data_IF_867188884321
#
_entry.id   IF_867188884321
#
_cell.length_a   1.000
_cell.length_b   1.000
_cell.length_c   1.000
_cell.angle_alpha   90.00
_cell.angle_beta   90.00
_cell.angle_gamma   90.00
#
_symmetry.space_group_name_H-M   'P 1'
#
loop_
_entity.id
_entity.type
_entity.pdbx_description
1 polymer ?
#
# COMPACT_ATOMS: atom_id res chain seq x y z
N UNK A 1 36.14 38.56 -9.87
CA UNK A 1 34.59 38.75 -10.28
C UNK A 1 33.81 38.19 -8.67
N UNK A 2 33.51 39.60 -8.75
CA UNK A 2 32.57 39.66 -7.16
C UNK A 2 31.08 39.37 -7.80
N UNK A 3 30.47 38.38 -7.01
CA UNK A 3 29.07 37.83 -7.76
C UNK A 3 28.14 38.63 -7.14
N UNK A 4 27.43 38.95 -8.90
CA UNK A 4 26.29 40.38 -8.59
C UNK A 4 25.23 39.58 -8.00
N UNK A 5 24.49 40.98 -7.70
CA UNK A 5 23.31 41.16 -7.02
C UNK A 5 22.06 39.90 -7.71
N UNK A 6 21.90 39.81 -9.11
CA UNK A 6 21.59 38.60 -10.03
C UNK A 6 21.89 37.43 -9.51
N UNK A 7 23.09 36.84 -9.35
CA UNK A 7 23.59 35.95 -8.98
C UNK A 7 22.98 35.34 -7.56
N UNK A 8 22.98 36.05 -6.78
CA UNK A 8 22.55 35.71 -5.55
C UNK A 8 21.13 35.72 -5.38
N UNK A 9 20.06 36.48 -6.15
CA UNK A 9 18.45 36.13 -5.81
C UNK A 9 18.54 34.86 -6.75
N UNK A 10 19.55 34.51 -8.05
CA UNK A 10 19.47 33.33 -8.54
C UNK A 10 19.51 31.77 -8.11
N UNK A 11 20.37 32.06 -7.02
CA UNK A 11 20.92 30.98 -5.96
C UNK A 11 19.77 30.82 -5.23
N UNK A 12 19.45 31.62 -4.40
CA UNK A 12 18.24 31.59 -3.13
C UNK A 12 17.04 31.33 -3.70
N UNK A 13 16.74 32.22 -4.98
CA UNK A 13 15.22 31.33 -5.67
C UNK A 13 15.57 29.77 -6.00
N UNK A 14 16.92 29.40 -6.61
CA UNK A 14 16.99 27.92 -7.19
C UNK A 14 16.62 26.81 -6.07
N UNK A 15 17.10 27.36 -4.94
CA UNK A 15 17.54 26.32 -3.71
C UNK A 15 16.21 26.69 -3.14
N UNK A 16 15.56 27.62 -2.88
CA UNK A 16 14.06 27.45 -2.58
C UNK A 16 12.56 26.75 -3.45
N UNK A 17 13.07 26.61 -4.39
CA UNK A 17 12.28 25.97 -5.54
C UNK A 17 12.74 24.81 -5.35
N UNK A 18 14.11 24.09 -5.22
CA UNK A 18 14.22 22.52 -4.72
C UNK A 18 13.94 22.24 -3.55
N UNK A 19 13.79 23.36 -2.13
CA UNK A 19 13.31 23.09 -1.28
C UNK A 19 11.35 22.46 -1.11
N UNK A 20 10.86 23.67 -1.77
CA UNK A 20 9.41 23.22 -2.00
C UNK A 20 9.22 21.95 -2.68
N UNK A 21 9.78 21.77 -3.77
CA UNK A 21 9.91 20.59 -4.31
C UNK A 21 9.72 19.28 -3.61
N UNK A 22 11.07 19.29 -3.44
CA UNK A 22 10.85 18.07 -1.95
C UNK A 22 10.03 18.05 -0.94
N UNK A 23 9.44 19.03 -0.59
CA UNK A 23 8.48 18.73 0.40
C UNK A 23 7.01 18.57 0.11
N UNK A 24 6.53 19.07 -1.50
CA UNK A 24 5.49 18.93 -2.23
C UNK A 24 5.20 17.42 -2.31
N UNK A 25 6.32 16.16 -2.46
CA UNK A 25 6.15 15.07 -2.58
C UNK A 25 5.69 13.96 -1.14
N UNK A 26 5.77 15.01 -0.07
CA UNK A 26 5.17 13.70 1.22
C UNK A 26 3.68 14.19 0.89
N UNK A 27 3.05 15.27 0.79
CA UNK A 27 1.55 14.91 0.75
C UNK A 27 1.45 14.21 0.08
N UNK A 28 1.09 14.13 -1.20
CA UNK A 28 0.77 12.90 -2.36
C UNK A 28 1.59 11.33 -1.55
N UNK A 29 2.40 11.48 -1.32
CA UNK A 29 3.11 9.93 -0.81
C UNK A 29 2.08 9.43 0.40
N UNK A 30 1.92 10.36 1.80
CA UNK A 30 1.03 9.90 2.66
C UNK A 30 -0.56 9.81 2.30
N UNK A 31 -1.10 10.32 0.94
CA UNK A 31 -2.10 10.46 0.41
C UNK A 31 -2.29 9.09 0.21
N UNK A 32 -1.41 8.56 -0.80
CA UNK A 32 -0.98 7.07 -1.67
C UNK A 32 -1.01 6.07 -0.64
N UNK A 33 -0.35 6.23 0.76
CA UNK A 33 -0.64 5.19 1.74
C UNK A 33 -1.53 5.28 2.14
N UNK A 34 -2.15 6.31 2.89
CA UNK A 34 -3.53 6.30 3.50
C UNK A 34 -4.66 4.96 2.85
N UNK A 35 -4.48 5.49 0.78
CA UNK A 35 -5.73 4.89 0.01
C UNK A 35 -4.95 3.50 -0.38
N UNK A 36 -3.85 3.07 -0.01
CA UNK A 36 -3.59 1.56 -0.04
C UNK A 36 -3.67 1.23 0.95
N UNK A 37 -3.90 1.65 2.65
CA UNK A 37 -4.05 1.11 3.44
C UNK A 37 -5.19 1.26 3.72
N UNK A 38 -6.04 1.70 2.91
CA UNK A 38 -7.54 1.42 3.69
C UNK A 38 -8.19 0.19 2.65
N UNK A 39 -7.43 0.25 1.34
CA UNK A 39 -7.92 -0.48 0.39
C UNK A 39 -7.67 -1.72 0.64
N UNK A 40 -6.40 -2.32 1.11
CA UNK A 40 -5.85 -3.42 1.76
C UNK A 40 -6.69 -3.73 3.13
N UNK A 41 -7.13 -3.21 3.67
CA UNK A 41 -7.85 -3.35 4.92
C UNK A 41 -9.43 -3.64 4.35
N UNK A 42 -10.03 -2.67 3.55
CA UNK A 42 -11.12 -3.55 3.02
C UNK A 42 -11.37 -4.74 1.80
N UNK A 43 -9.64 -5.09 1.54
CA UNK A 43 -9.62 -6.39 0.68
C UNK A 43 -9.57 -7.27 1.66
N UNK A 44 -8.76 -7.55 3.19
CA UNK A 44 -8.84 -8.59 4.18
C UNK A 44 -9.89 -8.54 4.67
N UNK A 45 -10.47 -7.50 4.61
CA UNK A 45 -11.31 -7.73 5.71
C UNK A 45 -12.61 -8.77 5.13
N UNK A 46 -13.32 -7.96 4.10
CA UNK A 46 -13.69 -8.80 2.99
C UNK A 46 -13.20 -10.26 3.38
N UNK A 47 -12.19 -10.64 2.80
CA UNK A 47 -12.19 -11.86 2.19
C UNK A 47 -11.62 -12.71 3.62
N UNK A 48 -11.35 -12.47 4.84
CA UNK A 48 -11.73 -13.03 6.13
C UNK A 48 -12.96 -13.36 6.42
N UNK A 49 -13.84 -12.53 6.37
CA UNK A 49 -14.89 -12.69 6.95
C UNK A 49 -15.85 -13.86 6.08
N UNK A 50 -15.53 -13.28 4.59
CA UNK A 50 -16.23 -15.02 3.64
C UNK A 50 -15.36 -15.86 3.87
N UNK A 51 -14.18 -16.16 4.54
CA UNK A 51 -13.79 -17.58 4.70
C UNK A 51 -13.89 -17.80 6.22
N UNK A 52 -13.55 -17.49 7.26
CA UNK A 52 -13.35 -17.52 8.98
C UNK A 52 -15.01 -17.09 9.31
N UNK A 53 -15.78 -16.05 8.42
CA UNK A 53 -16.96 -15.45 9.64
C UNK A 53 -16.43 -14.69 10.41
N UNK A 54 -17.34 -13.45 10.24
CA UNK A 54 -17.60 -12.47 10.81
C UNK A 54 -17.47 -12.27 12.59
N UNK A 55 -17.49 -13.08 12.78
CA UNK A 55 -17.27 -13.37 15.10
C UNK A 55 -15.28 -13.63 14.83
N UNK A 56 -14.45 -14.05 14.20
CA UNK A 56 -13.58 -13.98 13.73
C UNK A 56 -12.37 -12.54 13.12
N UNK A 57 -12.76 -12.32 12.04
CA UNK A 57 -12.63 -11.82 11.31
C UNK A 57 -13.06 -10.02 11.32
N UNK A 58 -12.50 -9.51 12.63
CA UNK A 58 -13.05 -8.06 12.84
C UNK A 58 -12.61 -6.81 12.01
N UNK A 59 -12.97 -5.75 11.64
CA UNK A 59 -12.85 -4.68 11.31
C UNK A 59 -11.26 -4.19 11.48
N UNK A 60 -11.12 -4.30 13.10
CA UNK A 60 -9.72 -3.98 13.36
C UNK A 60 -8.72 -4.56 13.04
N UNK A 61 -8.93 -5.88 13.47
CA UNK A 61 -7.94 -7.28 12.87
C UNK A 61 -7.61 -7.18 11.62
N UNK A 62 -8.71 -6.61 10.27
CA UNK A 62 -8.22 -6.29 9.05
C UNK A 62 -6.93 -5.26 8.43
N UNK A 63 -7.23 -4.40 9.76
CA UNK A 63 -6.57 -2.94 9.34
C UNK A 63 -5.32 -3.15 10.41
N UNK A 64 -4.82 -4.04 11.28
CA UNK A 64 -3.98 -4.47 12.05
C UNK A 64 -3.13 -5.10 11.16
N UNK A 65 -3.61 -5.77 10.21
CA UNK A 65 -2.92 -7.09 9.33
C UNK A 65 -2.46 -5.94 7.89
N UNK A 66 -3.16 -5.22 7.59
CA UNK A 66 -3.09 -4.48 6.40
C UNK A 66 -1.75 -3.87 6.93
N UNK A 67 -1.63 -3.04 7.73
CA UNK A 67 -0.82 -1.68 8.30
C UNK A 67 0.31 -2.41 8.22
N UNK A 68 0.35 -3.62 9.41
CA UNK A 68 1.52 -4.63 9.53
C UNK A 68 2.34 -5.16 8.51
N UNK A 69 1.13 -5.66 7.48
CA UNK A 69 1.81 -6.83 6.11
C UNK A 69 2.33 -5.70 5.17
N UNK A 70 1.88 -3.86 4.70
CA UNK A 70 2.68 -2.96 4.26
C UNK A 70 3.76 -3.23 4.69
N UNK A 71 3.72 -2.71 5.87
CA UNK A 71 5.33 -2.31 6.90
C UNK A 71 6.52 -3.31 6.49
N UNK A 72 5.86 -4.49 6.79
CA UNK A 72 7.03 -5.63 7.24
C UNK A 72 7.26 -6.44 5.61
N UNK A 73 6.56 -6.20 4.54
CA UNK A 73 6.29 -6.74 3.12
C UNK A 73 7.48 -5.78 2.23
N UNK A 74 7.43 -4.52 3.19
CA UNK A 74 8.21 -3.54 2.09
C UNK A 74 9.60 -3.76 3.06
N UNK A 75 10.17 -3.60 3.70
CA UNK A 75 11.02 -3.83 4.78
C UNK A 75 12.10 -5.54 4.27
N UNK A 76 10.98 -6.45 3.76
CA UNK A 76 11.52 -7.87 3.43
C UNK A 76 11.89 -7.62 1.81
N UNK A 77 11.47 -7.26 1.30
CA UNK A 77 11.57 -7.02 -0.42
C UNK A 77 13.06 -6.16 -0.13
N UNK A 78 12.87 -5.07 0.83
CA UNK A 78 14.26 -3.80 0.25
C UNK A 78 15.45 -4.70 1.09
N UNK A 79 15.10 -5.65 1.84
CA UNK A 79 16.29 -5.85 2.81
C UNK A 79 16.98 -7.47 2.10
N UNK A 80 16.32 -8.17 1.05
CA UNK A 80 16.52 -9.35 0.98
C UNK A 80 16.89 -9.42 -0.57
N UNK A 81 18.08 -9.55 -0.73
CA UNK A 81 18.84 -9.68 -2.33
C UNK A 81 19.21 -10.66 -2.35
N UNK A 82 18.62 -11.87 -3.14
CA UNK A 82 17.39 -12.18 -4.36
C UNK A 82 16.06 -12.06 -3.93
N UNK A 83 15.41 -10.78 -4.42
CA UNK A 83 14.34 -10.72 -4.42
C UNK A 83 13.56 -12.42 -4.50
N UNK A 84 13.28 -13.14 -4.23
CA UNK A 84 12.86 -14.15 -4.23
C UNK A 84 12.71 -14.62 -2.97
N UNK A 85 13.51 -14.43 -1.91
CA UNK A 85 13.77 -14.69 -1.05
C UNK A 85 12.86 -14.00 -0.02
N UNK A 86 12.66 -12.80 -0.32
CA UNK A 86 12.20 -11.43 0.49
C UNK A 86 10.70 -11.56 0.51
N UNK A 87 10.64 -12.23 -1.01
CA UNK A 87 9.20 -12.06 -1.36
C UNK A 87 8.17 -13.81 -0.97
N UNK A 88 9.51 -15.11 -1.12
CA UNK A 88 9.05 -15.95 0.33
C UNK A 88 8.24 -15.87 1.33
N UNK A 89 9.85 -14.68 2.34
CA UNK A 89 9.52 -14.77 4.01
C UNK A 89 8.36 -13.41 4.14
N UNK A 90 8.16 -12.53 2.43
CA UNK A 90 7.16 -11.63 3.30
C UNK A 90 5.48 -12.58 3.14
N UNK A 91 5.37 -13.53 2.17
CA UNK A 91 4.53 -14.22 2.22
C UNK A 91 4.70 -15.42 3.35
N UNK A 92 5.72 -15.79 4.18
CA UNK A 92 4.86 -16.04 5.49
C UNK A 92 4.89 -15.13 6.28
N UNK A 93 4.82 -14.19 6.75
CA UNK A 93 4.94 -13.27 7.61
C UNK A 93 3.02 -12.82 7.10
N UNK A 94 2.83 -12.51 5.84
CA UNK A 94 1.19 -12.64 5.69
C UNK A 94 0.48 -13.32 5.90
N UNK A 95 1.25 -14.50 6.05
CA UNK A 95 0.21 -16.03 6.87
C UNK A 95 0.49 -15.96 8.05
N UNK A 96 1.52 -15.41 8.54
CA UNK A 96 1.41 -15.54 10.29
C UNK A 96 0.33 -14.38 10.64
N UNK A 97 0.65 -13.31 10.21
CA UNK A 97 -0.39 -12.41 9.98
C UNK A 97 -1.79 -12.75 10.31
N UNK A 98 -2.13 -13.12 9.33
CA UNK A 98 -3.69 -13.48 8.47
C UNK A 98 -4.21 -14.76 10.01
N UNK A 99 -3.18 -15.65 10.42
CA UNK A 99 -3.00 -16.68 10.99
C UNK A 99 -3.51 -16.35 12.52
N UNK A 100 -2.41 -15.37 13.15
CA UNK A 100 -2.42 -14.64 14.57
C UNK A 100 -3.74 -14.12 14.87
N UNK A 101 -4.01 -12.95 13.81
CA UNK A 101 -4.73 -12.03 14.07
C UNK A 101 -6.65 -12.50 14.25
N UNK A 102 -6.64 -13.23 13.14
CA UNK A 102 -8.21 -14.32 12.33
C UNK A 102 -8.04 -15.62 13.62
N UNK A 103 -7.26 -16.10 14.26
CA UNK A 103 -7.13 -16.79 14.88
C UNK A 103 -7.24 -18.06 13.93
N UNK A 104 -6.96 -17.95 13.40
CA UNK A 104 -7.36 -19.17 12.22
C UNK A 104 -6.60 -20.71 11.74
N UNK A 105 -6.47 -22.05 11.39
CA UNK A 105 -5.35 -22.59 10.88
C UNK A 105 -5.06 -22.04 10.21
N UNK A 106 -3.86 -23.25 9.67
CA UNK A 106 -3.38 -23.20 8.40
C UNK A 106 -3.97 -22.50 7.06
N UNK A 107 -4.94 -23.66 7.06
CA UNK A 107 -5.57 -23.79 6.19
C UNK A 107 -6.91 -22.90 5.70
N UNK A 108 -7.39 -22.58 6.96
CA UNK A 108 -7.94 -20.97 6.77
C UNK A 108 -6.93 -19.73 7.27
N UNK A 109 -5.89 -19.27 7.18
CA UNK A 109 -5.16 -18.42 6.72
C UNK A 109 -4.84 -18.28 5.50
N UNK A 110 -4.36 -19.53 4.68
CA UNK A 110 -3.84 -19.60 3.12
C UNK A 110 -5.38 -19.48 2.10
N UNK A 111 -6.73 -19.95 2.52
CA UNK A 111 -7.88 -19.58 2.19
C UNK A 111 -8.02 -17.71 2.16
N UNK A 112 -7.62 -17.13 3.22
CA UNK A 112 -7.67 -16.05 3.33
C UNK A 112 -6.93 -15.07 2.23
N UNK A 113 -6.17 -15.42 2.40
CA UNK A 113 -4.65 -14.85 1.46
C UNK A 113 -4.74 -15.40 0.03
N UNK A 114 -5.46 -16.33 0.05
CA UNK A 114 -5.95 -16.64 -1.67
C UNK A 114 -6.95 -15.50 -2.13
N UNK A 115 -8.18 -15.62 -1.29
CA UNK A 115 -9.13 -15.04 -1.08
C UNK A 115 -9.13 -13.24 -1.44
N UNK A 116 -8.38 -13.51 -0.48
CA UNK A 116 -7.69 -11.35 -0.28
C UNK A 116 -7.37 -11.19 -1.73
N UNK A 117 -6.42 -12.01 -2.13
CA UNK A 117 -5.89 -12.08 -3.68
C UNK A 117 -6.76 -11.56 -4.87
N UNK A 118 -7.66 -12.17 -4.81
CA UNK A 118 -8.91 -12.80 -5.62
C UNK A 118 -9.70 -11.31 -5.37
N UNK A 119 -10.09 -10.66 -4.11
CA UNK A 119 -11.11 -9.79 -4.08
C UNK A 119 -9.79 -8.45 -4.32
N UNK A 120 -8.85 -8.64 -4.32
CA UNK A 120 -7.63 -6.89 -4.74
C UNK A 120 -7.97 -6.82 -6.44
N UNK A 121 -7.42 -8.07 -6.98
CA UNK A 121 -7.90 -8.25 -8.37
C UNK A 121 -9.13 -7.19 -8.86
N UNK A 122 -10.55 -7.67 -8.51
CA UNK A 122 -12.19 -7.42 -8.53
C UNK A 122 -11.58 -5.91 -8.15
N UNK A 123 -11.59 -5.47 -7.00
CA UNK A 123 -11.56 -4.01 -6.12
C UNK A 123 -10.52 -3.04 -7.35
N UNK A 124 -9.10 -3.81 -8.00
CA UNK A 124 -8.10 -3.22 -8.89
C UNK A 124 -8.90 -2.74 -10.09
N UNK A 125 -10.10 -4.17 -10.52
CA UNK A 125 -10.75 -3.75 -11.72
C UNK A 125 -11.75 -2.69 -12.15
N UNK A 126 -12.55 -2.83 -10.82
CA UNK A 126 -13.80 -1.67 -10.67
C UNK A 126 -12.48 0.22 -10.52
N UNK A 127 -11.50 -0.35 -9.74
CA UNK A 127 -11.14 0.80 -9.95
C UNK A 127 -10.61 1.80 -11.11
N UNK A 128 -9.70 0.74 -12.01
CA UNK A 128 -9.56 0.46 -13.21
C UNK A 128 -10.37 1.45 -14.06
N UNK A 129 -11.36 0.66 -14.45
CA UNK A 129 -12.90 1.34 -14.67
C UNK A 129 -13.16 2.41 -14.03
N UNK A 130 -13.42 3.04 -12.94
CA UNK A 130 -13.78 3.71 -12.67
C UNK A 130 -12.53 5.05 -13.22
N UNK A 131 -11.86 4.89 -12.79
CA UNK A 131 -10.85 5.76 -13.55
C UNK A 131 -10.57 6.04 -14.87
N UNK A 132 -10.66 5.23 -15.71
CA UNK A 132 -10.37 4.85 -17.31
C UNK A 132 -11.82 5.53 -18.12
N UNK A 133 -12.76 5.28 -17.51
CA UNK A 133 -14.30 6.33 -18.37
C UNK A 133 -13.66 7.31 -18.14
N UNK A 134 -14.08 8.19 -17.36
CA UNK A 134 -14.06 9.74 -17.12
C UNK A 134 -12.81 10.12 -18.20
N UNK A 135 -11.75 9.76 -17.74
CA UNK A 135 -10.21 10.25 -18.67
C UNK A 135 -10.40 9.52 -20.18
N UNK A 136 -11.32 8.83 -20.80
CA UNK A 136 -11.47 8.80 -21.86
C UNK A 136 -12.68 9.70 -22.48
N UNK A 137 -13.58 10.49 -21.77
CA UNK A 137 -14.50 10.93 -21.57
C UNK A 137 -14.10 12.39 -22.16
N UNK A 138 -12.96 12.62 -21.07
CA UNK A 138 -12.21 13.86 -20.85
C UNK A 138 -11.55 14.44 -22.12
N UNK A 139 -10.51 13.16 -22.37
CA UNK A 139 -10.17 13.34 -24.01
C UNK A 139 -11.25 13.45 -25.28
N UNK A 140 -12.14 13.44 -25.65
CA UNK A 140 -13.12 13.24 -26.82
C UNK A 140 -13.41 14.61 -26.79
#
# INVERSE_FOLDING_TARGET
MTPSLADFVDLIGKNVWLQIHSQAELLPAMISFIIHLTVMTIVFYVAGVIVVGKRRALFSDAFVISLLGIIVGDICILFFRPQLIGLILSLFVWLLLIRHYYETGWLGALAVAILAVIVYLVVLFILALLLTIPFLLFQL
#
